data_IF_562218832311
#
_entry.id   IF_562218832311
#
_cell.length_a   1.000
_cell.length_b   1.000
_cell.length_c   1.000
_cell.angle_alpha   90.00
_cell.angle_beta   90.00
_cell.angle_gamma   90.00
#
_symmetry.space_group_name_H-M   'P 1'
#
loop_
_entity.id
_entity.type
_entity.pdbx_description
1 polymer ?
#
# COMPACT_ATOMS: atom_id res chain seq x y z
N UNK A 1 -24.74 3.57 10.86
CA UNK A 1 -23.20 3.84 10.84
C UNK A 1 -22.73 2.50 11.65
N UNK A 2 -21.61 2.13 12.02
CA UNK A 2 -20.55 1.57 12.75
C UNK A 2 -19.47 2.25 13.06
N UNK A 3 -19.47 2.83 14.23
CA UNK A 3 -18.24 3.26 14.87
C UNK A 3 -17.31 2.64 14.88
N UNK A 4 -16.11 3.57 14.48
CA UNK A 4 -14.61 3.29 14.05
C UNK A 4 -14.80 2.20 15.36
N UNK A 5 -14.89 2.72 16.71
CA UNK A 5 -14.38 1.73 18.09
C UNK A 5 -15.19 0.52 17.60
N UNK A 6 -16.41 0.31 17.21
CA UNK A 6 -16.80 -1.39 17.38
C UNK A 6 -16.39 -1.72 16.11
N UNK A 7 -16.02 -1.37 14.99
CA UNK A 7 -15.21 -2.01 14.21
C UNK A 7 -14.02 -2.73 14.77
N UNK A 8 -13.06 -1.73 15.07
CA UNK A 8 -11.75 -2.26 16.21
C UNK A 8 -12.26 -3.43 17.40
N UNK A 9 -13.34 -2.90 17.93
CA UNK A 9 -13.57 -4.60 18.74
C UNK A 9 -13.74 -6.19 17.80
N UNK A 10 -14.46 -5.41 17.21
CA UNK A 10 -14.95 -6.82 16.56
C UNK A 10 -13.35 -7.17 15.96
N UNK A 11 -12.68 -6.88 14.96
CA UNK A 11 -11.28 -6.99 15.03
C UNK A 11 -10.48 -7.72 15.81
N UNK A 12 -10.85 -7.22 16.74
CA UNK A 12 -9.79 -7.64 18.00
C UNK A 12 -10.11 -8.97 19.06
N UNK A 13 -11.51 -8.67 18.85
CA UNK A 13 -12.07 -10.33 19.30
C UNK A 13 -12.02 -11.46 18.16
N UNK A 14 -11.49 -11.23 17.22
CA UNK A 14 -10.93 -12.28 16.21
C UNK A 14 -11.81 -12.61 15.20
N UNK A 15 -12.66 -12.05 14.89
CA UNK A 15 -13.62 -12.12 13.72
C UNK A 15 -13.57 -10.93 12.85
N UNK A 16 -13.58 -11.40 11.42
CA UNK A 16 -13.85 -11.14 9.89
C UNK A 16 -14.11 -9.76 9.68
N UNK A 17 -13.95 -8.30 9.27
CA UNK A 17 -14.53 -7.67 8.73
C UNK A 17 -15.39 -7.84 7.29
N UNK A 18 -16.11 -7.82 6.91
CA UNK A 18 -16.66 -7.62 5.36
C UNK A 18 -16.23 -6.46 4.74
N UNK A 19 -15.94 -6.41 3.81
CA UNK A 19 -15.48 -5.55 2.80
C UNK A 19 -16.04 -4.44 3.09
N UNK A 20 -17.57 -4.16 3.45
CA UNK A 20 -18.15 -2.49 3.66
C UNK A 20 -17.53 -2.20 5.05
N UNK A 21 -16.96 -3.09 6.01
CA UNK A 21 -17.22 -2.96 7.38
C UNK A 21 -15.52 -2.23 7.10
N UNK A 22 -14.45 -3.05 6.16
CA UNK A 22 -12.97 -2.60 6.19
C UNK A 22 -13.45 -1.35 5.31
N UNK A 23 -13.94 -1.25 4.11
CA UNK A 23 -14.08 0.05 3.22
C UNK A 23 -14.14 1.36 4.64
N UNK A 24 -15.31 1.21 5.81
CA UNK A 24 -15.58 2.24 6.55
C UNK A 24 -14.36 2.42 7.42
N UNK A 25 -14.15 1.57 8.17
CA UNK A 25 -12.58 1.28 8.72
C UNK A 25 -11.36 2.16 8.28
N UNK A 26 -11.11 1.73 7.03
CA UNK A 26 -10.11 2.43 5.92
C UNK A 26 -10.19 4.11 5.89
N UNK A 27 -11.78 4.23 5.45
CA UNK A 27 -12.02 5.24 4.88
C UNK A 27 -12.05 6.30 5.99
N UNK A 28 -12.40 6.14 7.60
CA UNK A 28 -12.24 7.35 8.95
C UNK A 28 -10.70 7.31 8.89
N UNK A 29 -10.20 6.28 8.74
CA UNK A 29 -8.45 6.41 8.89
C UNK A 29 -7.69 7.48 8.10
N UNK A 30 -8.31 7.02 6.68
CA UNK A 30 -7.45 8.27 5.48
C UNK A 30 -8.40 9.54 5.54
N UNK A 31 -8.92 9.65 6.21
CA UNK A 31 -10.25 11.06 6.52
C UNK A 31 -9.00 11.57 7.84
N UNK A 32 -8.38 11.19 8.55
CA UNK A 32 -7.56 11.48 9.78
C UNK A 32 -8.76 11.67 10.90
N UNK A 33 -9.76 11.22 11.15
CA UNK A 33 -11.11 10.87 12.09
C UNK A 33 -10.33 10.30 12.53
N UNK A 34 -9.36 9.76 12.34
CA UNK A 34 -8.93 8.07 13.66
C UNK A 34 -7.84 8.95 14.46
N UNK A 35 -8.04 8.90 15.62
CA UNK A 35 -6.70 9.03 16.70
C UNK A 35 -5.32 7.99 16.40
N UNK A 36 -4.61 8.22 16.30
CA UNK A 36 -3.17 7.05 16.38
C UNK A 36 -3.40 6.50 17.61
N UNK A 37 -4.08 5.84 18.44
CA UNK A 37 -4.41 4.84 19.45
C UNK A 37 -5.11 4.21 18.84
N UNK A 38 -6.44 4.54 17.93
CA UNK A 38 -7.29 3.79 17.43
C UNK A 38 -6.66 2.77 16.32
N UNK A 39 -5.70 3.80 15.32
CA UNK A 39 -5.27 3.07 14.57
C UNK A 39 -4.36 2.26 14.36
N UNK A 40 -3.49 2.47 15.61
CA UNK A 40 -2.79 1.24 15.93
C UNK A 40 -3.33 -0.02 16.88
N UNK A 41 -4.42 0.45 17.25
CA UNK A 41 -5.31 -1.06 18.10
C UNK A 41 -5.89 -1.72 16.73
N UNK A 42 -6.28 -0.83 16.30
CA UNK A 42 -6.88 -1.59 14.52
C UNK A 42 -6.35 -2.74 13.75
N UNK A 43 -4.66 -1.77 13.77
CA UNK A 43 -3.98 -2.58 13.14
C UNK A 43 -3.25 -3.32 13.37
N UNK A 44 -2.98 -3.58 14.57
CA UNK A 44 -2.51 -4.15 15.52
C UNK A 44 -3.40 -5.77 15.51
N UNK A 45 -4.75 -5.61 15.55
CA UNK A 45 -6.05 -6.68 15.68
C UNK A 45 -5.68 -7.31 14.47
N UNK A 46 -5.59 -6.54 13.18
CA UNK A 46 -5.61 -7.28 11.66
C UNK A 46 -4.16 -7.98 12.06
N UNK A 47 -3.23 -7.68 12.01
CA UNK A 47 -1.97 -8.54 12.49
C UNK A 47 -1.87 -9.50 13.01
N UNK A 48 -2.21 -9.78 14.49
CA UNK A 48 -2.27 -10.55 14.89
C UNK A 48 -3.27 -11.83 14.42
N UNK A 49 -4.58 -11.61 14.00
CA UNK A 49 -5.69 -12.51 13.38
C UNK A 49 -5.07 -12.98 11.77
N UNK A 50 -4.48 -11.65 11.07
CA UNK A 50 -3.93 -12.28 9.56
C UNK A 50 -5.29 -11.46 9.16
N UNK A 51 -5.47 -10.81 7.72
CA UNK A 51 -6.06 -10.11 7.06
C UNK A 51 -6.57 -11.08 5.56
N UNK A 52 -8.33 -10.78 5.79
CA UNK A 52 -9.05 -11.21 4.92
C UNK A 52 -8.61 -10.69 3.40
N UNK A 53 -8.88 -11.05 2.11
CA UNK A 53 -9.14 -10.64 0.93
C UNK A 53 -10.30 -10.03 0.80
N UNK A 54 -11.52 -10.06 1.50
CA UNK A 54 -12.59 -8.87 1.50
C UNK A 54 -11.81 -7.60 2.19
N UNK A 55 -10.82 -7.56 3.25
CA UNK A 55 -10.40 -6.46 3.91
C UNK A 55 -9.52 -5.93 3.48
N UNK A 56 -8.96 -6.57 2.68
CA UNK A 56 -7.60 -5.72 2.13
C UNK A 56 -8.44 -5.39 0.18
N UNK A 57 -9.17 -5.70 -0.25
CA UNK A 57 -10.34 -5.42 -1.05
C UNK A 57 -10.38 -3.76 -0.66
N UNK A 58 -11.43 -4.13 0.66
CA UNK A 58 -12.40 -2.80 1.19
C UNK A 58 -11.18 -1.44 1.52
N UNK A 59 -9.89 -1.95 1.87
CA UNK A 59 -8.95 -1.20 2.02
C UNK A 59 -8.27 -0.61 0.81
N UNK A 60 -8.25 -1.63 -0.44
CA UNK A 60 -7.59 -0.89 -1.31
C UNK A 60 -8.51 -0.03 -2.10
N UNK A 61 -10.29 -0.31 -2.11
CA UNK A 61 -11.11 -0.03 -2.67
C UNK A 61 -10.93 2.03 -2.36
N UNK A 62 -10.86 2.19 -0.85
CA UNK A 62 -10.46 3.27 -0.27
C UNK A 62 -9.41 4.08 -0.82
N UNK A 63 -8.60 3.33 -0.41
CA UNK A 63 -6.94 3.83 -1.16
C UNK A 63 -7.24 4.67 -2.73
N UNK A 64 -7.86 3.83 -3.54
CA UNK A 64 -8.05 4.21 -4.51
C UNK A 64 -9.03 5.34 -5.11
N UNK A 65 -9.73 5.56 -4.05
CA UNK A 65 -10.75 6.60 -4.19
C UNK A 65 -10.42 7.75 -4.05
N UNK A 66 -9.27 7.56 -2.59
CA UNK A 66 -8.39 8.69 -2.42
C UNK A 66 -7.11 9.13 -2.78
N UNK A 67 -6.64 8.25 -3.66
CA UNK A 67 -4.78 8.71 -4.21
C UNK A 67 -5.42 9.54 -5.31
N UNK A 68 -4.21 10.82 -5.79
CA UNK A 68 -4.31 10.84 -7.05
C UNK A 68 -4.04 10.13 -7.83
N UNK A 69 -4.81 10.58 -9.25
CA UNK A 69 -4.56 9.29 -9.89
C UNK A 69 -3.70 10.14 -11.33
N UNK A 70 -2.88 9.28 -11.74
CA UNK A 70 -2.36 9.25 -12.70
C UNK A 70 -2.40 9.30 -13.97
N UNK A 71 -2.28 9.61 -14.91
CA UNK A 71 -2.73 9.02 -16.64
C UNK A 71 -1.69 8.52 -17.22
N UNK A 72 -2.12 6.86 -17.63
CA UNK A 72 -1.13 5.99 -17.59
C UNK A 72 -1.54 5.25 -19.10
N UNK A 73 -1.17 5.01 -20.24
CA UNK A 73 -1.41 3.79 -20.97
C UNK A 73 -2.19 2.53 -20.53
N UNK A 74 -3.31 2.19 -21.38
CA UNK A 74 -4.24 1.13 -20.87
C UNK A 74 -3.34 0.10 -20.50
N UNK A 75 -1.90 -0.53 -21.90
CA UNK A 75 -1.28 -1.64 -21.30
C UNK A 75 0.11 -0.63 -20.94
N UNK A 76 0.21 -0.22 -19.84
CA UNK A 76 1.33 0.23 -18.57
C UNK A 76 0.94 -0.59 -17.67
N UNK A 77 2.77 -1.45 -17.39
CA UNK A 77 2.73 -2.69 -16.41
C UNK A 77 3.51 -1.35 -15.20
N UNK A 78 2.94 -2.20 -14.22
CA UNK A 78 3.51 -1.79 -12.64
C UNK A 78 4.52 -2.85 -12.17
N UNK A 79 5.63 -2.94 -11.75
CA UNK A 79 6.73 -3.91 -11.63
C UNK A 79 6.87 -3.25 -10.14
N UNK A 80 6.53 -4.18 -9.14
CA UNK A 80 6.82 -3.77 -7.83
C UNK A 80 7.01 -4.62 -6.45
N UNK A 81 7.80 -4.34 -5.54
CA UNK A 81 7.88 -5.24 -4.41
C UNK A 81 7.40 -4.81 -3.14
N UNK A 82 6.42 -5.22 -2.10
CA UNK A 82 5.92 -5.07 -1.01
C UNK A 82 7.07 -4.00 -0.38
N UNK A 83 8.64 -4.57 -0.60
CA UNK A 83 9.38 -4.28 0.46
C UNK A 83 9.16 -5.20 1.81
N UNK A 84 10.13 -4.60 2.99
CA UNK A 84 9.66 -4.86 4.18
C UNK A 84 10.47 -6.44 4.54
N UNK A 85 11.04 -7.16 3.75
CA UNK A 85 11.45 -8.33 4.08
C UNK A 85 12.96 -8.42 4.23
N UNK A 86 13.72 -7.43 4.91
CA UNK A 86 14.68 -7.27 5.19
C UNK A 86 15.71 -8.20 4.93
N UNK A 87 16.17 -8.30 4.01
CA UNK A 87 16.57 -9.44 2.46
C UNK A 87 17.98 -8.30 2.40
N UNK A 88 18.09 -7.70 2.26
CA UNK A 88 19.22 -6.37 1.44
C UNK A 88 19.33 -6.73 0.09
N UNK A 89 18.27 -7.52 -0.56
CA UNK A 89 18.38 -7.36 -1.87
C UNK A 89 19.00 -5.95 -2.54
N UNK A 90 19.49 -5.89 -3.82
CA UNK A 90 19.38 -5.11 -4.94
C UNK A 90 18.32 -4.22 -5.35
N UNK A 91 17.88 -3.14 -5.43
CA UNK A 91 16.60 -2.87 -6.47
C UNK A 91 15.87 -3.44 -7.71
N UNK A 92 16.21 -4.67 -7.28
CA UNK A 92 15.56 -5.91 -8.65
C UNK A 92 14.47 -5.25 -9.31
N UNK A 93 13.37 -4.58 -8.92
CA UNK A 93 12.24 -4.49 -9.00
C UNK A 93 12.33 -3.19 -10.38
N UNK A 94 13.01 -1.76 -9.71
CA UNK A 94 13.55 -1.00 -10.40
C UNK A 94 14.83 -1.92 -11.88
N UNK A 95 15.34 -2.25 -11.53
CA UNK A 95 16.44 -2.80 -12.66
C UNK A 95 15.31 -3.13 -13.65
N UNK A 96 14.65 -4.35 -13.18
CA UNK A 96 13.74 -5.00 -14.12
C UNK A 96 12.49 -4.00 -15.03
N UNK A 97 12.25 -3.30 -14.27
CA UNK A 97 11.26 -1.91 -14.55
C UNK A 97 11.86 -1.39 -15.97
N UNK A 98 13.37 -0.92 -15.78
CA UNK A 98 14.61 -0.38 -17.08
C UNK A 98 14.49 -1.38 -18.07
N UNK A 99 15.06 -2.58 -18.09
CA UNK A 99 15.12 -4.18 -18.52
C UNK A 99 14.09 -3.86 -19.20
N UNK A 100 12.31 -4.15 -19.13
CA UNK A 100 11.02 -4.06 -18.95
C UNK A 100 10.98 -2.96 -20.26
N UNK A 101 11.04 -1.68 -20.08
CA UNK A 101 10.87 -0.48 -20.63
C UNK A 101 11.92 -0.72 -22.30
N UNK A 102 12.93 -0.50 -21.79
CA UNK A 102 13.99 -1.58 -23.10
C UNK A 102 13.27 -2.28 -23.97
N UNK A 103 12.95 -3.19 -23.60
CA UNK A 103 12.61 -4.43 -24.75
C UNK A 103 11.07 -3.55 -25.13
N UNK A 104 10.22 -2.27 -24.89
CA UNK A 104 9.16 -1.49 -25.65
C UNK A 104 8.34 -2.03 -24.76
N UNK A 105 7.75 -2.60 -23.22
CA UNK A 105 6.90 -2.39 -22.41
C UNK A 105 6.52 -0.61 -22.22
N UNK A 106 5.58 -0.08 -22.04
CA UNK A 106 5.42 0.74 -21.39
C UNK A 106 5.29 0.44 -19.57
N UNK A 107 5.70 1.07 -18.76
CA UNK A 107 6.19 0.82 -17.19
C UNK A 107 5.54 2.07 -16.78
N UNK A 108 4.12 1.97 -15.72
CA UNK A 108 3.79 2.92 -14.76
C UNK A 108 4.33 2.25 -13.57
N UNK A 109 5.50 2.33 -12.86
CA UNK A 109 5.96 1.80 -11.53
C UNK A 109 5.81 2.72 -10.43
N UNK A 110 4.64 2.48 -9.39
CA UNK A 110 4.89 3.13 -7.96
C UNK A 110 5.98 2.84 -7.30
N UNK A 111 6.92 3.92 -6.43
CA UNK A 111 7.67 3.82 -5.28
C UNK A 111 7.98 4.71 -4.23
N UNK A 112 8.60 4.00 -3.24
CA UNK A 112 9.07 5.21 -2.11
C UNK A 112 10.41 5.04 -2.08
N UNK A 113 11.20 6.03 -1.20
CA UNK A 113 12.26 5.87 -0.68
C UNK A 113 12.24 4.27 0.21
N UNK A 114 13.29 4.58 0.87
CA UNK A 114 13.83 3.12 1.28
C UNK A 114 13.12 3.59 2.98
N UNK A 115 12.59 2.75 3.68
CA UNK A 115 11.89 2.36 5.02
C UNK A 115 13.09 1.55 6.13
N UNK A 116 13.06 0.60 5.51
CA UNK A 116 14.22 -0.69 5.98
C UNK A 116 15.15 -1.35 5.30
N UNK A 117 15.09 -0.61 3.89
CA UNK A 117 16.48 -1.66 3.22
C UNK A 117 17.34 -0.14 3.00
N UNK A 118 18.69 -0.87 2.71
CA UNK A 118 19.47 0.00 2.27
C UNK A 118 19.12 1.45 1.01
N UNK A 119 18.25 0.94 0.04
CA UNK A 119 17.85 2.04 -0.78
C UNK A 119 16.38 1.33 -1.47
N UNK A 120 15.15 2.44 -1.92
CA UNK A 120 14.01 2.43 -2.48
C UNK A 120 14.31 2.51 -3.72
N UNK A 121 12.93 2.45 -4.39
CA UNK A 121 13.13 2.80 -5.80
C UNK A 121 13.60 4.44 -6.06
N UNK A 122 12.54 4.52 -4.90
CA UNK A 122 13.01 6.31 -5.67
C UNK A 122 14.28 6.72 -5.43
N UNK A 123 15.25 6.24 -4.45
CA UNK A 123 16.16 6.56 -4.38
C UNK A 123 17.57 6.22 -5.23
N UNK A 124 17.18 4.95 -5.80
CA UNK A 124 18.14 4.79 -7.20
C UNK A 124 17.22 5.43 -8.00
N UNK A 125 16.35 6.02 -8.52
CA UNK A 125 15.66 7.24 -9.78
C UNK A 125 16.51 8.42 -9.51
N UNK A 126 16.53 9.04 -7.97
CA UNK A 126 17.47 10.28 -8.13
C UNK A 126 18.62 10.27 -7.84
N UNK A 127 19.00 8.86 -7.60
CA UNK A 127 20.78 9.03 -7.78
C UNK A 127 20.94 8.96 -9.49
N UNK A 128 19.81 8.55 -10.23
CA UNK A 128 20.03 8.34 -11.55
C UNK A 128 19.58 9.80 -12.23
N UNK A 129 19.44 10.23 -11.35
CA UNK A 129 18.94 11.93 -12.11
C UNK A 129 18.01 12.14 -12.90
N UNK A 130 16.94 11.11 -12.52
CA UNK A 130 15.65 10.95 -12.56
C UNK A 130 14.58 11.82 -12.03
N UNK A 131 13.41 12.76 -12.64
CA UNK A 131 12.64 13.95 -11.44
C UNK A 131 11.44 12.83 -11.22
N UNK A 132 11.44 12.60 -9.38
CA UNK A 132 10.20 12.15 -8.86
C UNK A 132 9.66 12.80 -8.29
N UNK A 133 9.56 14.30 -8.47
CA UNK A 133 9.12 14.93 -7.19
C UNK A 133 7.76 16.21 -8.00
#
# INVERSE_FOLDING_TARGET
MSDFKTIIGKAAGGAPLSREEARTAFGIMMSGEATTSQIGGFLMALRVRGETVDEITGAVEVMREKMTRVAAPTEAIDIVGTGGDASGSYNVSTCAAFVAAGAGLKIAKHGNRALSSKSGAADVLSALGVKID
#
